data_IF_004085552790
#
_entry.id   IF_004085552790
#
_cell.length_a   1.000
_cell.length_b   1.000
_cell.length_c   1.000
_cell.angle_alpha   90.00
_cell.angle_beta   90.00
_cell.angle_gamma   90.00
#
_symmetry.space_group_name_H-M   'P 1'
#
loop_
_entity.id
_entity.type
_entity.pdbx_description
1 polymer ?
#
# COMPACT_ATOMS: atom_id res chain seq x y z
N UNK A 1 49.08 57.19 11.73
CA UNK A 1 49.58 56.05 10.68
C UNK A 1 49.55 54.96 12.08
N UNK A 2 48.50 54.31 11.95
CA UNK A 2 48.80 53.08 13.10
C UNK A 2 47.84 51.74 12.34
N UNK A 3 48.74 50.62 12.74
CA UNK A 3 48.32 49.61 12.41
C UNK A 3 47.10 48.67 12.58
N UNK A 4 46.64 47.84 11.62
CA UNK A 4 46.60 46.46 11.90
C UNK A 4 46.02 45.54 11.04
N UNK A 5 45.92 44.41 10.76
CA UNK A 5 45.70 42.86 9.87
C UNK A 5 43.79 42.77 10.54
N UNK A 6 43.19 42.06 9.65
CA UNK A 6 41.93 41.03 9.42
C UNK A 6 42.41 40.36 8.10
N UNK A 7 42.21 39.32 8.85
CA UNK A 7 41.67 38.13 8.22
C UNK A 7 40.12 37.90 7.95
N UNK A 8 39.64 37.02 6.70
CA UNK A 8 38.06 36.59 7.17
C UNK A 8 38.07 35.33 5.77
N UNK A 9 38.29 33.93 6.26
CA UNK A 9 37.47 32.91 6.07
C UNK A 9 35.53 33.12 5.73
N UNK A 10 35.33 32.52 4.40
CA UNK A 10 33.86 32.33 4.18
C UNK A 10 33.49 31.72 3.30
N UNK A 11 33.55 30.32 2.61
CA UNK A 11 32.83 29.32 2.20
C UNK A 11 31.59 29.81 0.90
N UNK A 12 32.30 29.11 -0.25
CA UNK A 12 31.14 28.23 -0.41
C UNK A 12 31.55 27.47 -1.71
N UNK A 13 31.60 25.93 -1.88
CA UNK A 13 31.38 25.44 -3.46
C UNK A 13 30.92 24.16 -2.57
N UNK A 14 29.60 24.17 -3.83
CA UNK A 14 28.71 23.32 -4.13
C UNK A 14 29.31 22.37 -5.31
N UNK A 15 29.18 21.64 -5.37
CA UNK A 15 28.67 20.27 -6.04
C UNK A 15 29.50 19.04 -5.97
N UNK A 16 28.75 17.97 -6.52
CA UNK A 16 28.92 16.69 -6.75
C UNK A 16 28.60 15.55 -5.57
N UNK A 17 27.31 15.30 -5.58
CA UNK A 17 26.68 13.37 -6.38
C UNK A 17 27.59 12.34 -5.30
N UNK A 18 26.39 11.77 -4.67
CA UNK A 18 26.44 10.18 -4.58
C UNK A 18 25.19 10.09 -4.01
N UNK A 19 24.09 9.77 -5.08
CA UNK A 19 22.69 8.80 -4.70
C UNK A 19 23.18 7.82 -4.00
N UNK A 20 22.69 7.28 -2.59
CA UNK A 20 22.39 5.88 -3.09
C UNK A 20 21.65 5.10 -3.41
N UNK A 21 21.81 5.05 -5.14
CA UNK A 21 20.97 3.84 -5.64
C UNK A 21 20.88 2.70 -5.29
N UNK A 22 20.18 2.60 -4.39
CA UNK A 22 19.73 1.00 -3.69
C UNK A 22 17.96 0.78 -4.19
N UNK A 23 17.84 0.05 -4.93
CA UNK A 23 16.51 -0.13 -6.02
C UNK A 23 16.40 -1.45 -4.05
N UNK A 24 15.35 -1.74 -3.70
CA UNK A 24 14.82 -2.21 -2.59
C UNK A 24 14.65 -3.46 -3.32
N UNK A 25 15.79 -4.90 -2.70
CA UNK A 25 15.47 -5.88 -3.11
C UNK A 25 14.31 -6.82 -2.80
N UNK A 26 13.60 -7.34 -3.10
CA UNK A 26 12.93 -8.17 -2.91
C UNK A 26 12.85 -8.65 -1.19
N UNK A 27 13.81 -8.91 -0.92
CA UNK A 27 14.13 -8.78 0.65
C UNK A 27 13.99 -7.66 1.63
N UNK A 28 14.01 -6.53 1.40
CA UNK A 28 14.00 -5.45 1.99
C UNK A 28 12.17 -4.88 1.57
N UNK A 29 11.55 -5.14 0.70
CA UNK A 29 9.77 -5.20 0.38
C UNK A 29 9.70 -5.97 1.60
N UNK A 30 9.93 -7.27 1.68
CA UNK A 30 9.26 -8.59 3.00
C UNK A 30 9.81 -7.67 4.10
N UNK A 31 10.82 -7.48 4.30
CA UNK A 31 10.98 -7.14 5.73
C UNK A 31 9.98 -5.74 5.91
N UNK A 32 9.84 -4.80 5.25
CA UNK A 32 9.17 -4.08 5.19
C UNK A 32 7.20 -4.64 5.67
N UNK A 33 7.10 -5.36 4.97
CA UNK A 33 5.63 -5.53 5.09
C UNK A 33 5.44 -6.52 6.49
N UNK A 34 6.26 -7.25 6.79
CA UNK A 34 6.42 -7.92 8.38
C UNK A 34 5.98 -6.90 9.25
N UNK A 35 7.05 -5.53 9.23
CA UNK A 35 6.71 -5.01 10.09
C UNK A 35 5.17 -4.18 9.88
N UNK A 36 4.98 -3.99 8.72
CA UNK A 36 3.76 -3.41 8.67
C UNK A 36 2.44 -4.21 8.92
N UNK A 37 2.86 -5.22 8.97
CA UNK A 37 1.81 -6.66 9.48
C UNK A 37 1.69 -6.41 10.97
N UNK A 38 2.80 -6.60 11.80
CA UNK A 38 2.97 -6.08 12.75
C UNK A 38 2.44 -5.14 13.77
N UNK A 39 2.46 -3.76 12.71
CA UNK A 39 2.32 -2.39 13.45
C UNK A 39 0.82 -2.34 13.19
N UNK A 40 0.27 -2.93 12.49
CA UNK A 40 -1.14 -2.99 12.00
C UNK A 40 -1.78 -3.81 13.22
N UNK A 41 -1.40 -5.42 13.30
CA UNK A 41 -1.67 -6.07 14.05
C UNK A 41 -2.04 -5.71 15.53
N UNK A 42 -1.09 -4.81 15.99
CA UNK A 42 -1.46 -4.39 17.19
C UNK A 42 -1.84 -3.17 17.80
N UNK A 43 -2.49 -2.51 16.40
CA UNK A 43 -3.65 -1.38 16.68
C UNK A 43 -5.08 -1.70 17.22
N UNK A 44 -5.37 -0.96 18.57
CA UNK A 44 -6.52 -2.03 19.35
C UNK A 44 -7.75 -2.08 18.85
N UNK A 45 -8.03 -1.31 18.05
CA UNK A 45 -9.60 -1.13 17.38
C UNK A 45 -9.48 -1.58 15.98
N UNK A 46 -10.57 -2.40 15.69
CA UNK A 46 -11.10 -2.57 14.08
C UNK A 46 -11.11 -1.70 13.39
N UNK A 47 -11.70 -0.53 13.64
CA UNK A 47 -11.68 1.05 12.75
C UNK A 47 -10.38 1.27 13.03
N UNK A 48 -9.33 1.39 13.70
CA UNK A 48 -7.91 1.64 13.55
C UNK A 48 -7.24 0.84 12.65
N UNK A 49 -7.82 -0.57 12.66
CA UNK A 49 -7.34 -1.53 11.41
C UNK A 49 -7.72 -1.35 9.90
N UNK A 50 -8.81 -1.08 10.26
CA UNK A 50 -9.60 -0.89 8.79
C UNK A 50 -9.27 0.40 7.54
N UNK A 51 -8.91 1.47 8.66
CA UNK A 51 -8.23 2.48 8.68
C UNK A 51 -6.77 2.68 7.79
N UNK A 52 -5.94 1.76 8.74
CA UNK A 52 -5.02 1.28 8.00
C UNK A 52 -4.80 0.30 6.83
N UNK A 53 -5.76 -0.46 6.65
CA UNK A 53 -5.70 -1.39 5.53
C UNK A 53 -6.25 -0.29 4.21
N UNK A 54 -6.91 0.47 4.72
CA UNK A 54 -7.61 1.47 3.26
C UNK A 54 -6.85 2.25 2.86
N UNK A 55 -5.83 2.84 4.15
CA UNK A 55 -4.44 3.61 3.59
C UNK A 55 -3.16 2.62 3.13
N UNK A 56 -3.12 1.54 3.38
CA UNK A 56 -2.04 0.69 2.47
C UNK A 56 -1.86 1.61 0.86
N UNK A 57 -0.65 1.24 0.63
CA UNK A 57 -0.49 1.72 -0.68
C UNK A 57 -0.50 0.47 -1.33
N UNK A 58 -0.43 -0.30 -1.03
CA UNK A 58 -0.74 -2.12 -1.95
C UNK A 58 -2.25 -2.14 -2.41
N UNK A 59 -3.20 -1.17 -1.58
CA UNK A 59 -4.74 -1.01 -1.83
C UNK A 59 -5.15 -0.49 -2.31
N UNK A 60 -4.09 0.94 -2.50
CA UNK A 60 -4.76 2.10 -3.17
C UNK A 60 -5.07 2.09 -4.74
N UNK A 61 -3.99 1.10 -5.67
CA UNK A 61 -5.08 1.50 -7.08
C UNK A 61 -6.25 0.91 -7.27
N UNK A 62 -6.81 -0.02 -6.52
CA UNK A 62 -8.19 -0.49 -6.65
C UNK A 62 -8.74 0.61 -5.77
N UNK A 63 -8.55 1.57 -4.44
CA UNK A 63 -9.37 2.68 -4.63
C UNK A 63 -9.25 3.59 -4.93
N UNK A 64 -8.57 4.14 -5.83
CA UNK A 64 -8.66 4.92 -6.83
C UNK A 64 -9.34 4.53 -8.02
N UNK A 65 -10.19 3.86 -8.19
CA UNK A 65 -11.09 2.97 -9.32
C UNK A 65 -12.40 3.69 -9.24
N UNK A 66 -12.89 3.59 -10.33
CA UNK A 66 -14.34 3.73 -10.41
C UNK A 66 -15.63 2.85 -9.32
N UNK A 67 -14.80 2.06 -9.19
CA UNK A 67 -15.04 0.95 -8.16
C UNK A 67 -14.56 0.99 -6.57
N UNK A 68 -13.97 1.92 -5.96
CA UNK A 68 -13.33 2.15 -5.14
C UNK A 68 -14.37 2.15 -3.55
N UNK A 69 -15.25 2.84 -4.06
CA UNK A 69 -16.58 2.84 -2.96
C UNK A 69 -17.03 1.12 -2.72
N UNK A 70 -17.29 0.30 -3.36
CA UNK A 70 -17.92 -1.18 -3.61
C UNK A 70 -16.55 -1.62 -2.79
N UNK A 71 -14.96 -1.45 -3.08
CA UNK A 71 -14.04 -2.26 -2.54
C UNK A 71 -13.63 -1.66 -1.23
N UNK A 72 -14.28 -0.32 -0.80
CA UNK A 72 -13.80 -0.27 0.53
C UNK A 72 -15.19 -0.62 1.50
N UNK A 73 -16.37 -0.93 1.25
CA UNK A 73 -17.63 -1.12 2.09
C UNK A 73 -17.30 -2.72 1.92
N UNK A 74 -17.01 -3.61 0.98
CA UNK A 74 -16.63 -5.10 1.02
C UNK A 74 -15.22 -5.48 2.03
N UNK A 75 -14.11 -4.47 1.95
CA UNK A 75 -12.69 -4.81 2.70
C UNK A 75 -12.98 -4.51 4.14
N UNK A 76 -14.31 -3.08 4.51
CA UNK A 76 -14.72 -2.71 5.86
C UNK A 76 -15.47 -3.95 6.58
N UNK A 77 -16.58 -4.08 5.29
CA UNK A 77 -17.17 -5.99 6.13
C UNK A 77 -16.45 -7.25 6.44
N UNK A 78 -15.76 -7.64 5.51
CA UNK A 78 -14.78 -8.50 5.74
C UNK A 78 -13.82 -7.89 7.66
N UNK A 79 -13.49 -7.13 7.60
CA UNK A 79 -12.42 -7.00 8.52
C UNK A 79 -13.32 -6.78 9.85
N UNK A 80 -14.98 -6.40 9.99
CA UNK A 80 -15.53 -6.45 10.98
C UNK A 80 -16.42 -8.15 11.35
N UNK A 81 -16.49 -8.80 10.27
CA UNK A 81 -17.05 -10.17 9.90
C UNK A 81 -16.48 -10.49 11.28
N UNK A 82 -17.08 -12.01 12.00
CA UNK A 82 -16.12 -12.80 12.81
C UNK A 82 -15.49 -13.69 11.31
N UNK A 83 -14.41 -14.36 11.68
CA UNK A 83 -13.58 -14.87 10.41
C UNK A 83 -14.66 -16.38 10.28
N UNK A 84 -15.33 -17.19 11.02
CA UNK A 84 -16.03 -18.56 10.69
C UNK A 84 -16.87 -18.01 9.74
N UNK A 85 -17.53 -16.94 9.55
CA UNK A 85 -18.44 -16.15 9.04
C UNK A 85 -19.04 -15.27 7.95
N UNK A 86 -17.38 -14.39 7.97
CA UNK A 86 -16.92 -13.27 6.56
C UNK A 86 -17.28 -13.90 5.75
N UNK A 87 -17.46 -14.92 5.22
CA UNK A 87 -17.73 -15.33 3.66
C UNK A 87 -19.12 -15.28 3.25
N UNK A 88 -20.35 -15.32 4.56
CA UNK A 88 -21.13 -15.67 4.03
C UNK A 88 -21.73 -14.06 4.18
N UNK A 89 -21.38 -13.67 5.75
CA UNK A 89 -22.14 -12.05 5.93
C UNK A 89 -21.77 -11.09 4.84
N UNK A 90 -20.20 -11.12 4.09
CA UNK A 90 -20.21 -10.29 3.35
C UNK A 90 -20.43 -10.59 1.71
N UNK A 91 -20.74 -11.30 1.36
CA UNK A 91 -21.02 -12.15 0.22
C UNK A 91 -21.73 -11.28 -0.35
N UNK A 92 -22.70 -10.50 -0.29
CA UNK A 92 -23.13 -9.64 -0.78
C UNK A 92 -22.23 -8.22 -1.10
N UNK A 93 -21.42 -8.00 -0.54
CA UNK A 93 -20.23 -6.68 -0.67
C UNK A 93 -19.56 -7.48 -1.74
N UNK A 94 -18.97 -8.07 -1.78
CA UNK A 94 -18.41 -8.45 -2.70
C UNK A 94 -18.95 -8.94 -3.76
N UNK A 95 -20.10 -9.71 -4.29
CA UNK A 95 -20.65 -9.05 -5.60
C UNK A 95 -20.77 -8.28 -6.22
N UNK A 96 -21.45 -7.02 -5.10
CA UNK A 96 -21.41 -5.63 -5.84
C UNK A 96 -19.61 -5.32 -6.33
N UNK A 97 -19.15 -4.98 -5.51
CA UNK A 97 -17.90 -4.90 -5.70
C UNK A 97 -17.22 -5.42 -7.37
N UNK A 98 -17.67 -6.93 -7.60
CA UNK A 98 -17.55 -7.93 -8.76
C UNK A 98 -18.19 -7.57 -9.58
N UNK A 99 -19.63 -6.62 -9.61
CA UNK A 99 -20.06 -6.84 -10.54
C UNK A 99 -20.13 -5.12 -11.05
N UNK A 100 -19.42 -3.90 -10.04
CA UNK A 100 -18.58 -2.84 -10.79
C UNK A 100 -17.45 -3.03 -11.50
N UNK A 101 -16.68 -4.34 -11.07
CA UNK A 101 -15.48 -4.29 -11.74
C UNK A 101 -16.07 -4.87 -13.30
N UNK A 102 -16.81 -5.89 -13.19
CA UNK A 102 -17.29 -6.42 -14.70
C UNK A 102 -17.80 -5.24 -15.64
N UNK A 103 -18.66 -3.64 -14.71
CA UNK A 103 -18.85 -3.24 -15.70
C UNK A 103 -18.20 -2.04 -16.26
N UNK A 104 -16.94 -2.19 -15.29
CA UNK A 104 -15.79 -1.28 -15.61
C UNK A 104 -14.49 -2.16 -16.15
N UNK A 105 -14.81 -2.97 -17.50
CA UNK A 105 -13.61 -3.69 -17.36
C UNK A 105 -12.48 -3.57 -18.02
N UNK A 106 -12.83 -2.03 -18.40
CA UNK A 106 -11.22 -1.27 -19.56
C UNK A 106 -10.60 -1.03 -18.51
N UNK A 107 -11.29 -0.68 -17.06
CA UNK A 107 -10.40 -0.18 -16.21
C UNK A 107 -9.35 -0.89 -15.48
N UNK A 108 -10.12 -2.56 -15.34
CA UNK A 108 -9.24 -3.33 -15.08
C UNK A 108 -8.62 -4.16 -15.82
N UNK A 109 -8.24 -3.61 -17.02
CA UNK A 109 -7.77 -4.62 -18.30
C UNK A 109 -6.11 -5.09 -17.87
N UNK A 110 -5.08 -3.64 -17.34
CA UNK A 110 -4.00 -4.01 -17.13
C UNK A 110 -4.33 -5.00 -16.15
N UNK A 111 -4.74 -4.59 -14.71
CA UNK A 111 -5.06 -5.38 -13.63
C UNK A 111 -5.40 -7.15 -13.97
N UNK A 112 -5.86 -7.23 -14.95
CA UNK A 112 -6.13 -8.41 -15.60
C UNK A 112 -5.53 -9.43 -16.03
N UNK A 113 -4.45 -8.50 -16.90
CA UNK A 113 -3.53 -8.86 -18.08
C UNK A 113 -2.45 -9.59 -16.47
N UNK A 114 -1.68 -8.51 -16.13
CA UNK A 114 -1.02 -9.07 -14.72
C UNK A 114 -1.29 -9.75 -13.96
N UNK A 115 -2.32 -10.05 -13.17
CA UNK A 115 -2.74 -11.32 -12.98
C UNK A 115 -2.09 -12.60 -13.66
N UNK A 116 -3.29 -12.64 -14.78
CA UNK A 116 -2.83 -13.83 -15.62
C UNK A 116 -1.45 -13.90 -15.97
N UNK A 117 -0.16 -13.16 -16.42
CA UNK A 117 1.22 -12.94 -16.60
C UNK A 117 1.64 -13.25 -15.11
N UNK A 118 0.77 -13.27 -13.84
CA UNK A 118 1.63 -13.40 -12.25
C UNK A 118 0.98 -14.52 -11.86
N UNK A 119 0.10 -16.11 -12.86
CA UNK A 119 -0.46 -16.63 -12.34
C UNK A 119 -0.28 -18.17 -11.58
N UNK A 120 1.51 -17.75 -11.50
CA UNK A 120 2.00 -18.79 -10.69
C UNK A 120 2.34 -18.60 -9.28
N UNK A 121 2.41 -16.97 -9.17
CA UNK A 121 2.96 -16.28 -7.64
C UNK A 121 1.86 -17.13 -6.70
N UNK A 122 2.05 -18.03 -5.97
CA UNK A 122 1.38 -17.92 -4.34
C UNK A 122 1.53 -17.15 -3.81
N UNK A 123 0.31 -16.58 -3.45
CA UNK A 123 0.61 -15.26 -1.72
C UNK A 123 0.51 -15.79 -0.60
N UNK A 124 0.43 -15.59 0.47
CA UNK A 124 1.55 -15.77 1.73
C UNK A 124 -0.09 -16.28 2.42
N UNK A 125 -1.30 -16.38 1.95
CA UNK A 125 -2.43 -16.63 2.62
C UNK A 125 -2.37 -18.30 3.01
N UNK A 126 -1.78 -18.64 4.14
CA UNK A 126 -1.88 -19.51 4.36
C UNK A 126 -3.53 -19.97 4.54
N UNK A 127 -3.98 -21.22 3.65
CA UNK A 127 -5.50 -21.80 3.95
C UNK A 127 -5.08 -22.72 5.08
#
# INVERSE_FOLDING_TARGET
MSSRRNASESDKDETSSASPSSSPSTAAALEGMAEAIEKGAHLPSVDERIKHALECPCVKPLRDTSCGEEFDMALTCFMKADEATRASDCADRFVALHQCMVKHSEEFKEFAEELVKHKNVEGPAQV
#
